data_IF_541529808266
#
_entry.id   IF_541529808266
#
_cell.length_a   1.000
_cell.length_b   1.000
_cell.length_c   1.000
_cell.angle_alpha   90.00
_cell.angle_beta   90.00
_cell.angle_gamma   90.00
#
_symmetry.space_group_name_H-M   'P 1'
#
loop_
_entity.id
_entity.type
_entity.pdbx_description
1 polymer ?
#
# COMPACT_ATOMS: atom_id res chain seq x y z
N UNK A 1 19.42 -1.13 -17.85
CA UNK A 1 18.84 -0.17 -17.14
C UNK A 1 19.15 -0.03 -15.54
N UNK A 2 19.72 0.82 -15.36
CA UNK A 2 19.70 1.13 -14.12
C UNK A 2 18.91 1.73 -13.05
N UNK A 3 18.20 1.26 -12.09
CA UNK A 3 17.08 1.37 -11.31
C UNK A 3 17.53 2.31 -9.95
N UNK A 4 17.24 3.47 -10.03
CA UNK A 4 17.48 4.07 -8.71
C UNK A 4 17.63 3.08 -7.24
N UNK A 5 18.16 2.99 -6.29
CA UNK A 5 18.01 2.39 -5.29
C UNK A 5 16.49 2.55 -4.30
N UNK A 6 15.75 3.81 -4.07
CA UNK A 6 14.58 3.77 -3.87
C UNK A 6 13.21 3.08 -5.14
N UNK A 7 13.38 3.08 -6.41
CA UNK A 7 12.97 2.30 -7.39
C UNK A 7 12.73 1.08 -6.86
N UNK A 8 14.35 0.60 -6.72
CA UNK A 8 14.52 -0.86 -6.75
C UNK A 8 13.53 -1.50 -4.87
N UNK A 9 13.79 -0.61 -3.78
CA UNK A 9 13.15 -1.00 -3.09
C UNK A 9 11.62 -0.76 -2.44
N UNK A 10 11.00 -0.15 -3.76
CA UNK A 10 9.77 0.25 -3.77
C UNK A 10 9.33 -1.43 -4.75
N UNK A 11 9.95 -1.94 -5.75
CA UNK A 11 9.63 -2.91 -6.45
C UNK A 11 9.43 -4.33 -5.72
N UNK A 12 10.62 -4.41 -4.85
CA UNK A 12 10.71 -5.39 -3.60
C UNK A 12 9.63 -5.36 -2.91
N UNK A 13 9.35 -4.41 -2.06
CA UNK A 13 7.96 -4.09 -1.69
C UNK A 13 6.61 -4.39 -1.58
N UNK A 14 6.61 -3.64 -3.05
CA UNK A 14 5.22 -3.56 -3.44
C UNK A 14 5.05 -5.52 -4.15
N UNK A 15 6.36 -6.17 -4.65
CA UNK A 15 6.25 -7.64 -5.10
C UNK A 15 5.65 -8.36 -3.45
N UNK A 16 6.48 -8.47 -2.51
CA UNK A 16 5.97 -8.73 -1.19
C UNK A 16 4.83 -8.84 -0.73
N UNK A 17 4.26 -7.50 -0.71
CA UNK A 17 2.52 -7.27 -0.74
C UNK A 17 1.57 -7.87 -1.38
N UNK A 18 2.18 -8.67 -2.58
CA UNK A 18 1.47 -8.94 -3.50
C UNK A 18 1.37 -10.05 -3.34
N UNK A 19 2.58 -11.08 -2.56
CA UNK A 19 2.38 -12.60 -2.70
C UNK A 19 1.17 -13.34 -1.64
N UNK A 20 0.41 -11.77 -0.97
CA UNK A 20 -0.29 -12.43 -0.57
C UNK A 20 -1.78 -12.11 -0.84
N UNK A 21 -2.43 -12.64 -1.56
CA UNK A 21 -4.33 -12.31 -1.86
C UNK A 21 -5.01 -11.31 -0.66
N UNK A 22 -4.96 -12.21 0.50
CA UNK A 22 -5.86 -11.12 1.22
C UNK A 22 -4.84 -9.82 1.46
N UNK A 23 -3.89 -9.50 1.43
CA UNK A 23 -3.03 -8.15 1.65
C UNK A 23 -3.50 -7.37 0.71
N UNK A 24 -3.38 -7.72 -0.47
CA UNK A 24 -3.61 -7.23 -1.66
C UNK A 24 -5.10 -6.75 -1.35
N UNK A 25 -6.32 -7.33 -0.88
CA UNK A 25 -7.52 -7.23 -1.07
C UNK A 25 -7.93 -6.27 0.09
N UNK A 26 -7.18 -6.50 1.32
CA UNK A 26 -7.35 -5.76 2.31
C UNK A 26 -7.06 -4.34 1.87
N UNK A 27 -5.49 -3.99 1.71
CA UNK A 27 -5.25 -2.49 0.78
C UNK A 27 -6.01 -1.67 0.15
N UNK A 28 -6.52 -2.53 -1.43
CA UNK A 28 -7.39 -2.12 -2.11
C UNK A 28 -8.80 -1.57 -1.62
N UNK A 29 -9.33 -2.24 -0.48
CA UNK A 29 -10.50 -1.55 0.03
C UNK A 29 -10.21 -0.43 0.70
N UNK A 30 -8.84 -0.53 1.66
CA UNK A 30 -8.58 0.71 2.40
C UNK A 30 -8.27 1.91 1.61
N UNK A 31 -7.77 1.52 0.55
CA UNK A 31 -7.92 2.80 -0.45
C UNK A 31 -9.01 3.21 -0.54
N UNK A 32 -9.95 2.45 -1.20
CA UNK A 32 -11.21 2.73 -2.14
C UNK A 32 -11.79 3.80 -0.53
N UNK A 33 -11.95 3.17 0.41
CA UNK A 33 -12.44 4.09 1.82
C UNK A 33 -11.74 5.64 1.94
N UNK A 34 -10.39 5.30 2.12
CA UNK A 34 -9.38 6.63 2.00
C UNK A 34 -10.11 7.30 1.08
N UNK A 35 -10.46 7.31 -0.47
CA UNK A 35 -10.68 8.46 -1.55
C UNK A 35 -12.03 8.64 -1.37
N UNK A 36 -13.01 7.81 -0.87
CA UNK A 36 -14.30 8.03 -0.61
C UNK A 36 -14.66 8.81 0.71
N UNK A 37 -13.54 9.18 1.16
CA UNK A 37 -13.59 10.20 2.27
C UNK A 37 -14.00 9.45 3.79
N UNK A 38 -13.92 8.23 3.78
CA UNK A 38 -14.51 7.63 4.93
C UNK A 38 -13.58 6.67 5.30
N UNK A 39 -12.05 7.43 5.66
CA UNK A 39 -10.83 7.22 6.76
C UNK A 39 -11.26 7.74 7.76
N UNK A 40 -11.02 7.24 9.14
CA UNK A 40 -11.34 7.59 10.36
C UNK A 40 -9.92 8.36 10.56
N UNK A 41 -10.32 9.39 10.84
CA UNK A 41 -9.22 10.30 11.80
C UNK A 41 -8.61 10.04 12.94
N UNK A 42 -7.47 9.30 13.74
CA UNK A 42 -6.84 9.31 14.53
C UNK A 42 -6.07 10.10 15.01
N UNK A 43 -6.56 10.69 16.28
CA UNK A 43 -5.82 11.83 16.99
C UNK A 43 -4.78 10.89 17.93
N UNK A 44 -3.87 10.54 17.43
CA UNK A 44 -2.54 9.98 18.26
C UNK A 44 -2.21 10.72 19.51
N UNK A 45 -2.91 11.39 20.07
CA UNK A 45 -2.73 12.23 21.63
C UNK A 45 -3.16 11.50 22.79
#
# INVERSE_FOLDING_TARGET
>A
MLLSKSDYENLLENAYIRKSQPNVEFIQDQWKQAKAGLGKEHNWQ
#
